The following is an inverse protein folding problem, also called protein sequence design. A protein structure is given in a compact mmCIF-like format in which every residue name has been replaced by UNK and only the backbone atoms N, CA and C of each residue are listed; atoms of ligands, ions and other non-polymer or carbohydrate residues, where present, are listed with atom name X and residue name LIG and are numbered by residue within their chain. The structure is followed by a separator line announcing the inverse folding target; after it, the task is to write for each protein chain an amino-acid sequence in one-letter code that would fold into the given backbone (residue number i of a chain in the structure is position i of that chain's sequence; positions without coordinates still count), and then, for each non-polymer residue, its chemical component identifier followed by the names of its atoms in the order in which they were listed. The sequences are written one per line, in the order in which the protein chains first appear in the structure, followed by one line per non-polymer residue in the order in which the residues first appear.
data_IF_073730249032
#
_entry.id   IF_073730249032
#
_cell.length_a   1.000
_cell.length_b   1.000
_cell.length_c   1.000
_cell.angle_alpha   90.00
_cell.angle_beta   90.00
_cell.angle_gamma   90.00
#
_symmetry.space_group_name_H-M   'P 1'
#
loop_
_entity.id
_entity.type
_entity.pdbx_description
1 polymer ?
#
# COMPACT_ATOMS: atom_id res chain seq x y z
N UNK A 1 2.66 -34.28 6.80
CA UNK A 1 1.57 -33.36 7.31
C UNK A 1 0.48 -33.57 8.67
N UNK A 2 0.87 -32.60 9.46
CA UNK A 2 0.56 -32.94 11.11
C UNK A 2 -0.77 -32.68 11.34
N UNK A 3 -1.44 -33.42 11.64
CA UNK A 3 -3.61 -33.50 11.52
C UNK A 3 -3.29 -32.27 12.93
N UNK A 4 -4.06 -31.35 12.26
CA UNK A 4 -4.42 -30.41 13.71
C UNK A 4 -5.56 -30.89 14.68
N UNK A 5 -5.23 -31.53 15.29
CA UNK A 5 -6.31 -32.09 16.31
C UNK A 5 -7.36 -31.02 17.12
N UNK A 6 -8.63 -31.66 16.38
CA UNK A 6 -9.94 -30.25 17.09
C UNK A 6 -10.35 -30.47 18.37
N UNK A 7 -9.98 -29.77 19.43
CA UNK A 7 -9.84 -29.77 20.46
C UNK A 7 -12.00 -29.98 21.17
N UNK A 8 -12.60 -30.84 21.64
CA UNK A 8 -13.81 -30.54 22.15
C UNK A 8 -13.49 -29.71 23.28
N UNK A 9 -14.42 -29.28 23.47
CA UNK A 9 -14.84 -29.19 24.94
C UNK A 9 -15.53 -30.08 25.36
N UNK A 10 -15.24 -30.25 26.50
CA UNK A 10 -15.64 -31.55 27.72
C UNK A 10 -17.15 -31.25 27.91
N UNK A 11 -18.30 -31.97 27.43
CA UNK A 11 -19.64 -32.03 27.47
C UNK A 11 -20.10 -31.91 29.43
N UNK A 12 -18.72 -32.04 29.81
CA UNK A 12 -19.09 -32.12 31.59
C UNK A 12 -18.68 -31.12 32.38
N UNK A 13 -17.69 -30.59 31.50
CA UNK A 13 -17.85 -28.93 31.88
C UNK A 13 -18.58 -28.14 32.39
N UNK A 14 -18.99 -27.94 33.49
CA UNK A 14 -20.13 -27.15 33.69
C UNK A 14 -19.65 -25.33 34.04
N UNK A 15 -18.22 -25.44 34.25
CA UNK A 15 -17.78 -23.98 34.00
C UNK A 15 -18.16 -23.19 32.68
N UNK A 16 -18.10 -23.77 31.57
CA UNK A 16 -18.73 -23.28 30.39
C UNK A 16 -20.09 -23.82 30.15
N UNK A 17 -21.16 -22.75 30.02
CA UNK A 17 -22.20 -23.24 29.36
C UNK A 17 -21.73 -23.38 28.07
N UNK A 18 -22.67 -24.74 27.37
CA UNK A 18 -23.01 -25.19 26.62
C UNK A 18 -23.35 -24.70 25.55
N UNK A 19 -24.48 -23.66 26.28
CA UNK A 19 -25.39 -22.70 25.45
C UNK A 19 -25.03 -21.41 25.16
N UNK A 20 -23.96 -20.82 25.52
CA UNK A 20 -23.21 -19.70 25.73
C UNK A 20 -23.44 -18.87 24.55
N UNK A 21 -23.67 -19.31 23.06
CA UNK A 21 -24.11 -18.85 22.00
C UNK A 21 -25.39 -18.62 21.89
N UNK A 22 -26.15 -19.60 22.24
CA UNK A 22 -27.96 -19.53 22.34
C UNK A 22 -28.30 -18.41 23.66
N UNK A 23 -27.89 -18.70 24.89
CA UNK A 23 -28.46 -17.95 25.92
C UNK A 23 -28.47 -16.41 26.20
N UNK A 24 -27.35 -15.61 24.82
CA UNK A 24 -26.92 -14.21 25.48
C UNK A 24 -27.39 -14.06 24.11
N UNK A 25 -27.76 -14.23 23.08
CA UNK A 25 -27.92 -13.53 21.73
C UNK A 25 -29.41 -13.05 22.18
N UNK A 26 -30.67 -13.54 22.79
CA UNK A 26 -31.56 -12.75 23.04
C UNK A 26 -32.34 -13.38 24.89
N UNK A 27 -32.88 -12.30 25.41
CA UNK A 27 -33.50 -12.55 26.54
C UNK A 27 -34.31 -13.39 26.50
N UNK A 28 -35.44 -14.52 26.69
CA UNK A 28 -36.16 -15.19 26.99
C UNK A 28 -36.24 -16.57 25.94
N UNK A 29 -35.31 -16.45 25.07
CA UNK A 29 -35.59 -17.76 23.80
C UNK A 29 -34.60 -18.85 24.71
N UNK A 30 -35.02 -20.00 25.34
CA UNK A 30 -34.41 -20.73 25.55
C UNK A 30 -33.89 -21.92 24.72
N UNK A 31 -32.91 -22.71 24.40
CA UNK A 31 -33.04 -23.96 23.21
C UNK A 31 -33.83 -25.07 23.10
N UNK A 32 -34.51 -25.22 24.28
CA UNK A 32 -35.87 -25.60 23.72
C UNK A 32 -36.86 -25.55 22.93
N UNK A 33 -37.00 -24.12 22.28
CA UNK A 33 -37.59 -23.74 21.29
C UNK A 33 -36.86 -24.08 19.71
N UNK A 34 -35.08 -24.08 19.95
CA UNK A 34 -34.67 -24.00 18.86
C UNK A 34 -34.63 -25.63 18.32
N UNK A 35 -34.69 -26.76 19.28
CA UNK A 35 -35.06 -27.99 18.70
C UNK A 35 -36.21 -28.27 17.95
N UNK A 36 -37.05 -27.14 17.87
CA UNK A 36 -38.57 -27.64 16.82
C UNK A 36 -38.28 -26.68 15.76
N UNK A 37 -37.49 -25.63 15.92
CA UNK A 37 -37.08 -24.78 14.74
C UNK A 37 -36.51 -25.47 13.32
N UNK A 38 -36.63 -26.44 12.58
CA UNK A 38 -36.25 -26.56 11.41
C UNK A 38 -35.16 -25.77 10.78
N UNK A 39 -33.96 -25.57 11.14
CA UNK A 39 -32.98 -24.63 9.95
C UNK A 39 -33.38 -25.34 8.87
N UNK A 40 -34.16 -24.71 8.24
CA UNK A 40 -34.11 -24.43 6.91
C UNK A 40 -32.89 -23.57 6.42
N UNK A 41 -31.63 -24.69 6.38
CA UNK A 41 -30.71 -24.07 5.18
C UNK A 41 -30.53 -23.45 4.29
N UNK A 42 -30.86 -21.93 4.01
CA UNK A 42 -31.26 -21.27 2.86
C UNK A 42 -29.94 -21.05 1.87
N UNK A 43 -28.79 -22.36 2.61
CA UNK A 43 -27.66 -22.60 1.67
C UNK A 43 -27.64 -22.87 0.04
N UNK A 44 -28.56 -22.95 -0.07
CA UNK A 44 -28.59 -23.18 -1.80
C UNK A 44 -29.30 -21.81 -2.37
N UNK A 45 -29.24 -20.60 -1.51
CA UNK A 45 -29.47 -19.35 -1.98
C UNK A 45 -27.60 -18.74 -2.21
N UNK A 46 -26.69 -18.61 -2.93
CA UNK A 46 -25.79 -18.43 -3.37
C UNK A 46 -25.89 -17.09 -3.36
N UNK A 47 -25.93 -16.14 -2.38
CA UNK A 47 -25.63 -14.80 -2.57
C UNK A 47 -24.58 -14.31 -3.31
N UNK A 48 -24.99 -13.87 -4.61
CA UNK A 48 -24.28 -13.09 -5.24
C UNK A 48 -24.15 -11.71 -4.95
N UNK A 49 -24.15 -11.13 -3.63
CA UNK A 49 -23.88 -9.93 -2.85
C UNK A 49 -22.51 -9.92 -2.67
N UNK A 50 -21.56 -11.00 -2.94
CA UNK A 50 -20.24 -10.86 -2.85
C UNK A 50 -19.29 -10.14 -3.88
N UNK A 51 -20.71 -10.10 -5.31
CA UNK A 51 -19.97 -9.47 -6.75
C UNK A 51 -19.66 -8.11 -7.02
N UNK A 52 -20.56 -7.45 -5.69
CA UNK A 52 -21.17 -6.17 -5.36
C UNK A 52 -19.75 -4.84 -4.83
N UNK A 53 -18.80 -6.25 -4.38
CA UNK A 53 -17.65 -5.88 -3.80
C UNK A 53 -16.59 -5.16 -4.78
N UNK A 54 -17.09 -5.79 -6.16
CA UNK A 54 -15.43 -5.77 -7.24
C UNK A 54 -15.85 -4.52 -8.09
N UNK A 55 -16.59 -3.78 -7.72
CA UNK A 55 -16.35 -1.97 -8.02
C UNK A 55 -15.67 -1.57 -7.64
N UNK A 56 -14.68 -2.08 -6.32
CA UNK A 56 -13.57 -1.35 -5.79
C UNK A 56 -12.58 -1.34 -6.86
N UNK A 57 -12.48 -2.22 -7.59
CA UNK A 57 -11.47 -1.84 -9.25
C UNK A 57 -11.77 -0.39 -9.74
N UNK A 58 -12.78 0.20 -9.62
CA UNK A 58 -12.47 2.02 -9.94
C UNK A 58 -11.16 2.36 -9.73
N UNK A 59 -10.27 2.88 -10.04
CA UNK A 59 -8.71 3.61 -9.90
C UNK A 59 -9.42 5.07 -9.22
N UNK A 60 -9.46 4.69 -7.62
CA UNK A 60 -9.48 5.94 -7.16
C UNK A 60 -8.43 7.05 -7.58
N UNK A 61 -9.33 8.27 -7.33
CA UNK A 61 -8.87 9.80 -7.59
C UNK A 61 -7.41 9.78 -6.73
N UNK A 62 -6.07 9.89 -7.37
CA UNK A 62 -5.47 9.86 -6.40
C UNK A 62 -4.64 11.79 -6.53
N UNK A 63 -4.79 12.39 -5.48
CA UNK A 63 -3.68 14.00 -5.17
C UNK A 63 -2.31 13.23 -5.84
N UNK A 64 -1.58 15.06 -6.05
CA UNK A 64 -0.04 14.80 -6.68
C UNK A 64 0.49 15.14 -5.17
N UNK A 65 1.69 15.02 -4.34
CA UNK A 65 2.34 15.27 -3.30
C UNK A 65 2.56 17.02 -3.12
N UNK A 66 2.77 17.36 -4.42
CA UNK A 66 3.24 18.59 -4.38
C UNK A 66 2.41 19.95 -4.36
N UNK A 67 1.15 19.44 -5.17
CA UNK A 67 0.37 20.55 -5.72
C UNK A 67 -1.08 19.96 -5.67
N UNK A 68 -2.13 20.99 -6.00
CA UNK A 68 -3.88 20.10 -5.56
C UNK A 68 -3.92 19.60 -7.03
N UNK A 69 -3.78 18.81 -7.53
CA UNK A 69 -3.50 18.25 -8.83
C UNK A 69 -3.94 16.95 -8.18
N UNK A 70 -5.20 16.63 -9.32
CA UNK A 70 -5.38 14.74 -8.97
C UNK A 70 -5.43 13.95 -10.23
N UNK A 71 -4.95 12.63 -10.28
CA UNK A 71 -5.22 12.14 -11.14
C UNK A 71 -6.07 10.84 -11.03
N UNK A 72 -6.06 9.95 -12.52
CA UNK A 72 -7.53 9.10 -11.99
C UNK A 72 -6.69 7.47 -11.42
N UNK A 73 -5.69 7.63 -11.56
CA UNK A 73 -4.40 6.34 -10.59
C UNK A 73 -3.49 6.81 -9.75
N UNK A 74 -2.74 5.80 -8.54
CA UNK A 74 -2.20 6.23 -8.22
C UNK A 74 -0.35 6.23 -8.84
N UNK A 75 -0.29 5.35 -10.19
CA UNK A 75 0.44 5.21 -10.98
C UNK A 75 0.58 6.24 -11.81
N UNK A 76 -0.60 7.08 -12.37
CA UNK A 76 -0.62 8.48 -13.39
C UNK A 76 0.03 9.14 -12.20
N UNK A 77 -0.56 9.33 -11.05
CA UNK A 77 0.15 10.72 -9.96
C UNK A 77 1.60 10.42 -9.85
N UNK A 78 2.32 9.32 -9.77
CA UNK A 78 3.79 8.86 -9.64
C UNK A 78 4.17 9.39 -10.75
N UNK A 79 4.17 8.91 -11.98
CA UNK A 79 4.26 9.09 -12.97
C UNK A 79 4.80 11.08 -13.41
N UNK A 80 3.87 11.45 -12.84
CA UNK A 80 3.23 12.71 -13.17
C UNK A 80 4.52 14.05 -11.96
N UNK A 81 4.44 13.29 -10.78
CA UNK A 81 5.49 13.71 -9.54
C UNK A 81 6.83 13.40 -10.45
N UNK A 82 7.38 12.06 -10.66
CA UNK A 82 8.71 12.35 -11.58
C UNK A 82 8.96 13.24 -12.57
N UNK A 83 8.23 13.42 -13.07
CA UNK A 83 7.80 14.17 -14.63
C UNK A 83 8.20 15.60 -14.34
N UNK A 84 6.82 16.22 -13.58
CA UNK A 84 7.05 17.45 -13.26
C UNK A 84 8.29 17.93 -12.28
N UNK A 85 7.62 17.22 -11.30
CA UNK A 85 8.78 17.57 -9.99
C UNK A 85 9.57 17.16 -9.52
N UNK A 86 10.45 16.01 -10.71
CA UNK A 86 11.73 15.22 -10.48
C UNK A 86 11.47 14.50 -9.52
N UNK A 87 10.42 14.11 -8.94
CA UNK A 87 10.45 13.52 -7.40
C UNK A 87 10.12 11.86 -8.29
N UNK A 88 11.09 10.78 -7.89
CA UNK A 88 10.32 9.59 -8.35
C UNK A 88 10.55 8.67 -6.64
N UNK A 89 9.25 8.12 -6.48
CA UNK A 89 9.14 7.57 -5.45
C UNK A 89 9.81 6.32 -4.90
N UNK A 90 9.60 5.51 -5.75
CA UNK A 90 10.56 4.33 -6.66
C UNK A 90 11.55 4.44 -6.42
N UNK A 91 12.09 4.97 -7.06
CA UNK A 91 13.81 5.01 -7.34
C UNK A 91 13.96 5.78 -5.71
N UNK A 92 13.34 6.12 -4.85
CA UNK A 92 13.75 7.03 -3.69
C UNK A 92 13.87 5.54 -2.56
N UNK A 93 12.68 4.74 -2.75
CA UNK A 93 11.93 3.60 -2.10
C UNK A 93 13.50 3.01 -2.07
N UNK A 94 13.90 2.36 -2.98
CA UNK A 94 14.99 1.47 -2.99
C UNK A 94 16.14 1.93 -2.77
N UNK A 95 16.64 3.42 -3.05
CA UNK A 95 17.80 3.41 -2.83
C UNK A 95 17.74 4.31 -1.49
N UNK A 96 16.55 4.44 -0.69
CA UNK A 96 16.68 4.28 0.55
C UNK A 96 16.49 3.01 1.54
N UNK A 97 16.59 2.14 0.76
CA UNK A 97 15.44 0.57 1.36
C UNK A 97 14.67 0.67 2.30
N UNK A 98 13.78 1.67 1.95
CA UNK A 98 12.19 1.55 2.73
C UNK A 98 11.72 0.65 2.51
N UNK A 99 10.79 0.23 3.73
CA UNK A 99 9.63 -0.95 3.96
C UNK A 99 8.53 -0.09 3.99
N UNK A 100 7.62 -0.51 3.99
CA UNK A 100 6.23 -0.46 3.74
C UNK A 100 5.79 0.84 4.06
N UNK A 101 6.27 0.41 6.13
CA UNK A 101 5.62 1.60 6.62
C UNK A 101 6.34 2.72 6.62
N UNK A 102 7.54 2.54 6.51
CA UNK A 102 8.67 3.71 6.35
C UNK A 102 8.06 4.44 4.42
N UNK A 103 7.72 3.85 3.58
CA UNK A 103 7.43 4.14 2.46
C UNK A 103 6.15 5.23 2.78
N UNK A 104 5.07 4.56 3.67
CA UNK A 104 4.06 5.31 4.42
C UNK A 104 4.50 6.70 4.87
N UNK A 105 5.03 6.74 5.71
CA UNK A 105 5.84 7.64 6.56
C UNK A 105 6.36 8.79 5.93
N UNK A 106 7.26 8.47 4.81
CA UNK A 106 8.09 9.32 3.80
C UNK A 106 6.60 10.20 3.20
N UNK A 107 5.53 9.23 3.01
CA UNK A 107 4.54 10.38 1.55
C UNK A 107 3.66 11.08 2.81
N UNK A 108 3.24 10.44 4.14
CA UNK A 108 2.81 11.39 4.90
C UNK A 108 3.33 12.45 5.41
N UNK A 109 5.01 12.72 5.71
CA UNK A 109 5.90 13.38 6.19
C UNK A 109 5.74 14.81 4.75
N UNK A 110 5.63 13.84 3.55
CA UNK A 110 6.07 15.43 2.48
C UNK A 110 4.37 15.95 2.53
N UNK A 111 3.14 15.01 2.55
CA UNK A 111 1.67 15.79 2.77
C UNK A 111 1.68 16.91 3.16
N UNK A 112 2.13 16.74 4.62
CA UNK A 112 2.18 17.33 5.51
C UNK A 112 3.14 18.72 5.69
N UNK A 113 4.32 18.46 4.88
CA UNK A 113 5.21 19.59 4.18
C UNK A 113 4.20 20.78 3.54
N UNK A 114 4.18 19.93 2.43
CA UNK A 114 3.26 20.87 1.16
C UNK A 114 1.95 21.44 2.44
N UNK A 115 1.33 20.50 3.05
CA UNK A 115 -0.17 21.74 3.85
C UNK A 115 0.41 22.44 4.60
N UNK A 116 1.53 22.78 5.01
CA UNK A 116 2.32 23.75 5.79
C UNK A 116 3.14 25.04 4.83
N UNK A 117 3.16 24.62 3.92
CA UNK A 117 4.09 25.78 3.05
C UNK A 117 4.81 25.59 2.70
N UNK A 118 5.82 24.33 2.99
CA UNK A 118 7.42 24.02 3.67
C UNK A 118 7.74 22.69 2.45
N UNK A 119 8.54 23.37 1.82
CA UNK A 119 9.66 22.45 1.43
C UNK A 119 9.87 21.21 2.42
N UNK A 120 9.70 19.99 2.18
CA UNK A 120 9.81 18.64 2.85
C UNK A 120 11.59 18.59 2.69
N UNK A 121 12.29 19.17 1.89
CA UNK A 121 13.75 18.78 1.58
C UNK A 121 14.86 19.60 2.59
N UNK A 122 14.38 20.94 1.67
CA UNK A 122 14.99 21.85 2.85
C UNK A 122 14.66 22.48 3.31
N UNK A 123 13.17 22.59 4.19
CA UNK A 123 12.49 23.28 5.23
C UNK A 123 12.11 24.83 4.74
N UNK A 124 12.68 25.21 3.54
CA UNK A 124 12.49 26.65 3.10
C UNK A 124 10.55 26.65 3.60
N UNK A 125 10.36 27.92 3.41
CA UNK A 125 9.10 28.39 3.76
C UNK A 125 8.29 28.98 2.44
N UNK A 126 7.12 28.89 2.27
CA UNK A 126 6.67 29.95 1.57
C UNK A 126 7.17 31.52 1.66
N UNK A 127 7.71 32.24 1.08
CA UNK A 127 7.65 33.73 1.02
C UNK A 127 6.91 34.05 1.47
N UNK A 128 6.55 34.99 2.89
CA UNK A 128 5.16 35.68 2.85
C UNK A 128 5.13 36.51 1.66
N UNK A 129 4.18 36.85 0.54
CA UNK A 129 3.59 38.05 0.11
C UNK A 129 3.11 38.78 1.12
N UNK A 130 4.09 40.02 1.30
CA UNK A 130 2.94 41.38 1.88
C UNK A 130 2.09 41.80 0.61
N UNK A 131 1.56 41.06 0.19
CA UNK A 131 0.41 41.40 -0.64
C UNK A 131 -0.76 42.35 0.40
N UNK A 132 -0.91 43.50 -0.37
CA UNK A 132 -2.15 44.43 0.46
C UNK A 132 -3.25 43.47 -0.26
N UNK A 133 -4.40 43.24 0.43
CA UNK A 133 -5.51 42.81 0.17
C UNK A 133 -6.53 43.63 -0.69
N UNK A 134 -6.22 43.24 -2.24
CA UNK A 134 -6.69 43.93 -3.54
C UNK A 134 -8.24 43.41 -3.70
N UNK A 135 -9.37 44.15 -3.93
CA UNK A 135 -10.25 43.92 -4.16
C UNK A 135 -10.65 42.43 -4.93
N UNK A 136 -11.77 41.79 -4.17
CA UNK A 136 -11.86 40.38 -5.16
C UNK A 136 -12.17 40.36 -6.05
N UNK A 137 -12.69 41.32 -7.16
CA UNK A 137 -13.05 41.02 -8.26
C UNK A 137 -11.98 40.61 -9.77
N UNK A 138 -10.93 40.49 -9.89
CA UNK A 138 -10.07 39.91 -11.09
C UNK A 138 -8.89 39.03 -10.49
N UNK A 139 -9.58 37.93 -10.41
CA UNK A 139 -7.75 37.12 -9.94
C UNK A 139 -8.36 35.31 -11.06
N UNK A 140 -8.52 35.81 -11.67
CA UNK A 140 -8.53 34.26 -13.01
C UNK A 140 -6.74 34.12 -12.98
N UNK A 141 -5.60 34.68 -12.33
CA UNK A 141 -4.61 34.23 -12.69
C UNK A 141 -3.98 32.99 -12.45
N UNK A 142 -4.14 31.93 -12.34
CA UNK A 142 -3.32 30.66 -12.15
C UNK A 142 -1.92 31.21 -11.83
N UNK A 143 -1.38 31.74 -10.39
CA UNK A 143 -0.65 31.90 -9.49
C UNK A 143 -0.08 30.51 -9.60
N UNK A 144 0.98 29.46 -10.21
CA UNK A 144 2.12 28.71 -10.10
C UNK A 144 2.10 28.04 -8.63
N UNK A 145 2.02 26.94 -8.04
CA UNK A 145 2.45 26.72 -6.96
C UNK A 145 3.63 26.90 -6.64
N UNK A 146 4.13 27.51 -5.38
CA UNK A 146 5.53 27.84 -5.50
C UNK A 146 5.76 26.63 -4.96
N UNK A 147 5.64 25.61 -4.21
CA UNK A 147 6.33 24.75 -3.98
C UNK A 147 7.05 23.61 -5.10
N UNK A 148 5.96 23.88 -6.46
CA UNK A 148 6.14 23.64 -8.03
C UNK A 148 7.42 24.39 -8.22
N UNK A 149 7.51 25.59 -7.80
CA UNK A 149 8.51 26.10 -8.26
C UNK A 149 9.82 26.23 -7.89
N UNK A 150 9.74 25.97 -6.38
CA UNK A 150 11.03 25.79 -5.65
C UNK A 150 11.46 24.53 -6.08
N UNK A 151 10.87 23.66 -6.31
CA UNK A 151 11.35 22.33 -6.10
C UNK A 151 12.28 21.91 -7.68
N UNK A 152 11.23 22.84 -9.14
CA UNK A 152 12.22 22.93 -9.95
C UNK A 152 13.64 23.93 -10.01
N UNK A 153 13.77 24.71 -9.52
CA UNK A 153 14.66 26.04 -9.64
C UNK A 153 15.56 25.29 -8.56
N UNK A 154 15.60 24.96 -7.22
CA UNK A 154 16.43 24.36 -6.23
C UNK A 154 16.97 23.00 -6.48
N UNK A 155 16.08 22.55 -7.42
CA UNK A 155 16.17 20.94 -7.55
C UNK A 155 15.91 19.22 -6.44
N UNK A 156 15.19 20.27 -5.49
CA UNK A 156 14.81 19.60 -4.06
C UNK A 156 13.75 18.24 -3.76
N UNK A 157 12.96 18.39 -5.05
CA UNK A 157 12.54 17.18 -5.67
C UNK A 157 13.57 16.06 -5.72
N UNK A 158 14.60 15.67 -6.07
CA UNK A 158 15.22 14.29 -6.06
C UNK A 158 16.26 14.10 -4.50
N UNK A 159 15.79 15.14 -3.66
CA UNK A 159 16.82 15.19 -2.40
C UNK A 159 15.74 14.60 -1.34
N UNK A 160 15.35 13.49 -1.13
CA UNK A 160 14.42 12.81 0.30
C UNK A 160 15.83 13.50 1.06
N UNK A 161 14.98 13.47 2.55
CA UNK A 161 15.85 13.83 3.58
C UNK A 161 16.55 12.09 4.06
N UNK A 162 17.30 12.02 4.55
CA UNK A 162 18.15 10.66 5.27
C UNK A 162 17.45 10.03 6.10
N UNK A 163 17.94 9.05 6.61
CA UNK A 163 17.30 7.83 7.48
C UNK A 163 17.55 8.49 8.62
N UNK A 164 18.40 9.40 9.22
CA UNK A 164 18.75 9.98 10.27
C UNK A 164 17.98 10.64 10.59
N UNK A 165 17.13 11.65 9.95
CA UNK A 165 15.80 12.46 10.36
C UNK A 165 14.91 12.24 11.68
N UNK A 166 14.69 12.84 12.27
CA UNK A 166 13.45 12.50 13.07
C UNK A 166 12.10 12.20 13.07
N UNK A 167 11.95 12.36 11.91
CA UNK A 167 10.36 12.51 11.57
C UNK A 167 10.21 11.16 11.05
N UNK A 168 11.22 10.28 10.62
CA UNK A 168 10.94 9.09 10.52
C UNK A 168 10.58 8.29 11.75
N UNK A 169 10.87 8.69 13.25
CA UNK A 169 10.61 8.25 14.59
C UNK A 169 9.24 8.69 14.93
N UNK A 170 8.59 9.64 14.19
CA UNK A 170 7.54 10.34 14.94
C UNK A 170 5.94 9.16 14.15
N UNK A 171 5.81 8.68 15.09
CA UNK A 171 4.58 7.59 14.68
C UNK A 171 3.00 8.62 14.46
N UNK A 172 3.16 9.82 13.98
CA UNK A 172 1.89 10.72 13.67
C UNK A 172 2.03 10.70 11.81
N UNK A 173 3.06 10.03 11.37
CA UNK A 173 3.47 10.09 9.97
C UNK A 173 2.93 8.66 9.42
N UNK A 174 2.76 7.63 10.46
CA UNK A 174 2.02 6.47 10.01
C UNK A 174 0.97 6.54 9.85
N UNK A 175 -0.34 7.38 10.72
CA UNK A 175 -1.78 7.53 10.42
C UNK A 175 -1.50 8.47 8.89
N UNK A 176 -2.39 8.14 7.76
CA UNK A 176 -2.86 8.72 6.61
C UNK A 176 -3.14 10.56 7.19
N UNK A 177 -2.68 11.03 5.98
CA UNK A 177 -2.52 12.56 6.18
C UNK A 177 -4.12 12.95 5.23
N UNK A 178 -4.14 12.31 4.23
CA UNK A 178 -5.52 12.09 3.74
C UNK A 178 -6.20 11.12 3.61
N UNK A 179 -7.76 11.60 3.49
CA UNK A 179 -8.52 10.15 3.82
C UNK A 179 -8.90 9.42 2.55
N UNK A 180 -8.22 7.69 2.47
CA UNK A 180 -8.70 7.26 1.38
C UNK A 180 -7.36 7.24 0.16
N UNK A 181 -5.99 7.81 1.16
CA UNK A 181 -5.27 7.73 -0.02
C UNK A 181 -4.32 6.56 -0.69
N UNK A 182 -4.48 6.47 -1.86
CA UNK A 182 -4.47 6.15 -2.85
C UNK A 182 -2.51 5.32 -3.22
N UNK A 183 -1.90 6.29 -2.63
CA UNK A 183 -0.58 6.48 -2.80
C UNK A 183 -0.18 5.38 -1.67
N UNK A 184 -0.85 5.33 -0.50
CA UNK A 184 -0.19 4.36 0.32
C UNK A 184 -0.57 2.93 0.48
N UNK A 185 -0.52 2.30 -0.93
CA UNK A 185 -0.95 1.21 -1.05
C UNK A 185 -0.81 0.89 -2.53
N UNK A 186 0.17 2.04 -2.80
CA UNK A 186 0.41 1.42 -4.08
C UNK A 186 1.87 -0.08 -4.42
N UNK A 187 2.51 0.10 -2.87
CA UNK A 187 3.43 -0.83 -3.08
C UNK A 187 3.48 -2.39 -2.33
N UNK A 188 2.14 -1.82 -1.72
CA UNK A 188 1.91 -3.05 -0.61
C UNK A 188 1.32 -4.60 -1.09
N UNK A 189 1.10 -4.09 -2.72
CA UNK A 189 0.62 -5.55 -3.11
C UNK A 189 2.20 -6.85 -3.65
N UNK A 190 3.11 -6.28 -3.83
CA UNK A 190 4.14 -6.29 -4.46
C UNK A 190 5.11 -7.20 -3.42
N UNK A 191 4.48 -6.57 -1.85
CA UNK A 191 5.72 -7.71 -0.73
C UNK A 191 4.84 -8.38 -0.09
N UNK A 192 3.39 -8.89 -0.35
CA UNK A 192 2.34 -9.88 0.00
C UNK A 192 2.65 -11.18 -0.97
N UNK A 193 3.85 -11.20 -1.66
CA UNK A 193 3.81 -12.49 -2.16
C UNK A 193 3.53 -14.18 -1.73
N UNK A 194 2.40 -14.20 -2.51
CA UNK A 194 1.75 -15.39 -2.29
C UNK A 194 2.45 -15.83 -3.54
N UNK A 195 3.84 -16.56 -4.04
CA UNK A 195 4.41 -17.12 -5.08
C UNK A 195 3.31 -18.23 -5.91
N UNK A 196 3.17 -17.74 -7.32
CA UNK A 196 2.08 -18.44 -7.87
C UNK A 196 3.23 -20.06 -8.10
N UNK A 197 2.59 -20.95 -7.04
CA UNK A 197 3.66 -22.35 -7.41
C UNK A 197 2.93 -22.96 -9.13
N UNK A 198 3.88 -22.59 -10.00
CA UNK A 198 3.82 -22.98 -11.40
C UNK A 198 4.17 -22.34 -12.59
N UNK A 199 5.28 -21.75 -12.50
CA UNK A 199 6.14 -21.37 -13.58
C UNK A 199 7.50 -22.67 -13.99
N UNK A 200 7.48 -23.34 -14.32
CA UNK A 200 8.39 -24.81 -14.78
C UNK A 200 9.27 -24.05 -15.79
N UNK A 201 10.43 -24.23 -15.26
CA UNK A 201 11.88 -23.98 -15.82
C UNK A 201 11.59 -24.78 -17.44
N UNK A 202 11.46 -23.56 -18.25
CA UNK A 202 11.84 -23.73 -19.63
C UNK A 202 13.62 -23.49 -19.46
N UNK A 203 14.40 -24.67 -19.59
CA UNK A 203 15.99 -24.66 -19.49
C UNK A 203 16.28 -24.26 -21.15
N UNK A 204 16.64 -23.26 -21.46
CA UNK A 204 17.23 -22.82 -22.72
C UNK A 204 17.95 -24.12 -23.13
N UNK A 205 17.77 -25.13 -24.11
CA UNK A 205 18.67 -25.82 -25.16
C UNK A 205 19.23 -25.13 -25.95
N UNK A 206 20.68 -24.82 -25.35
CA UNK A 206 22.07 -25.16 -26.24
C UNK A 206 22.68 -25.80 -26.54
N UNK A 207 22.23 -25.74 -27.84
CA UNK A 207 23.40 -26.67 -28.90
C UNK A 207 24.41 -27.62 -28.65
N UNK A 208 24.31 -28.63 -29.24
CA UNK A 208 25.01 -29.88 -29.42
C UNK A 208 26.63 -28.82 -29.83
N UNK A 209 27.49 -29.58 -29.30
CA UNK A 209 28.98 -29.38 -30.22
C UNK A 209 29.89 -30.45 -29.97
N UNK A 210 29.89 -31.19 -30.73
CA UNK A 210 30.91 -32.72 -30.64
C UNK A 210 32.35 -32.20 -30.57
N UNK A 211 32.94 -32.50 -29.52
CA UNK A 211 34.43 -32.76 -29.36
C UNK A 211 35.12 -33.89 -28.53
N UNK A 212 35.13 -34.65 -29.72
CA UNK A 212 36.15 -35.97 -30.08
C UNK A 212 36.99 -35.72 -29.14
N UNK A 213 37.05 -37.22 -27.89
CA UNK A 213 37.67 -38.58 -27.72
C UNK A 213 39.31 -38.19 -27.57
N UNK A 214 39.95 -37.38 -26.94
CA UNK A 214 41.53 -37.71 -26.67
C UNK A 214 41.64 -38.12 -25.65
N UNK A 215 41.63 -39.86 -25.69
CA UNK A 215 42.31 -40.92 -24.83
C UNK A 215 42.79 -42.28 -25.06
N UNK A 216 43.56 -42.55 -25.49
CA UNK A 216 44.27 -43.47 -25.82
C UNK A 216 45.93 -43.38 -25.03
N UNK A 217 45.69 -43.91 -24.08
CA UNK A 217 46.73 -44.87 -23.64
C UNK A 217 47.92 -44.99 -23.61
N UNK A 218 49.31 -45.57 -23.18
CA UNK A 218 49.85 -46.15 -22.56
C UNK A 218 51.80 -44.99 -23.08
N UNK A 219 52.78 -45.21 -22.18
CA UNK A 219 53.48 -45.79 -21.10
C UNK A 219 54.95 -45.76 -21.01
N UNK A 220 55.17 -45.36 -19.70
CA UNK A 220 56.81 -46.24 -19.03
C UNK A 220 58.29 -45.50 -19.33
N UNK A 221 58.61 -44.77 -18.35
CA UNK A 221 59.69 -44.38 -17.96
C UNK A 221 59.98 -43.00 -17.44
#
# INVERSE_FOLDING_TARGET
MRKKKHFKISARNRLYDQFYVINYLEPGKNWENFEHDRYDSDDDRRDDSWADWDDALEEEKTKCLFEDAYFNSAQSARDHMQESHGFDLEGERHRLGLDFYQTITLINYIRRQTMLDVCFSCLAKKPQSDKPQIDQDEEDEEEEDWLVRHLKESGCGARVPSMDADFWKDAQFLLPMLENDPLLMIFGEEESGDEPEGAASERSSLSDHDSDEDDEDEIII
#
